data_IF_794398427765
#
_entry.id   IF_794398427765
#
_cell.length_a   1.000
_cell.length_b   1.000
_cell.length_c   1.000
_cell.angle_alpha   90.00
_cell.angle_beta   90.00
_cell.angle_gamma   90.00
#
_symmetry.space_group_name_H-M   'P 1'
#
loop_
_entity.id
_entity.type
_entity.pdbx_description
1 polymer ?
#
# COMPACT_ATOMS: atom_id res chain seq x y z
N UNK A 1 -11.11 27.08 -14.33
CA UNK A 1 -9.73 26.59 -13.60
C UNK A 1 -10.35 26.44 -12.18
N UNK A 2 -10.17 25.06 -11.94
CA UNK A 2 -10.80 24.48 -10.78
C UNK A 2 -9.66 24.92 -9.47
N UNK A 3 -9.58 25.76 -8.67
CA UNK A 3 -7.99 25.81 -7.81
C UNK A 3 -7.76 24.83 -7.22
N UNK A 4 -6.52 24.82 -7.38
CA UNK A 4 -6.01 23.93 -6.40
C UNK A 4 -6.29 24.16 -4.79
N UNK A 5 -6.30 23.63 -3.82
CA UNK A 5 -6.38 23.82 -2.66
C UNK A 5 -5.41 24.33 -2.25
N UNK A 6 -4.70 25.59 -1.71
CA UNK A 6 -3.69 26.01 -1.28
C UNK A 6 -3.09 25.73 0.21
N UNK A 7 -3.78 24.49 0.24
CA UNK A 7 -3.41 23.94 2.02
C UNK A 7 -3.47 22.77 1.55
N UNK A 8 -3.02 21.87 2.96
CA UNK A 8 -2.76 20.14 3.13
C UNK A 8 -4.28 20.11 2.82
N UNK A 9 -4.34 18.53 2.38
CA UNK A 9 -5.58 17.78 2.26
C UNK A 9 -5.51 16.77 3.51
N UNK A 10 -6.61 16.31 4.43
CA UNK A 10 -6.31 14.95 5.07
C UNK A 10 -7.89 14.96 4.87
N UNK A 11 -8.27 13.40 4.53
CA UNK A 11 -8.24 12.42 4.81
C UNK A 11 -9.03 11.96 5.88
N UNK A 12 -10.00 11.61 6.16
CA UNK A 12 -11.21 11.14 7.66
C UNK A 12 -10.18 9.78 8.10
N UNK A 13 -10.49 9.65 9.48
CA UNK A 13 -10.27 7.95 9.78
C UNK A 13 -11.68 7.40 9.89
N UNK A 14 -11.82 6.50 9.76
CA UNK A 14 -12.61 5.47 9.79
C UNK A 14 -12.28 4.01 10.83
N UNK A 15 -12.87 4.30 12.10
CA UNK A 15 -13.13 3.17 12.93
C UNK A 15 -14.39 2.86 13.21
N UNK A 16 -14.42 1.29 12.50
CA UNK A 16 -15.88 1.23 12.55
C UNK A 16 -16.03 -0.60 13.06
N UNK A 17 -16.75 -1.44 13.56
CA UNK A 17 -16.81 -2.72 13.64
C UNK A 17 -18.75 -3.41 13.35
N UNK A 18 -19.49 -2.82 12.18
CA UNK A 18 -20.35 -3.29 11.80
C UNK A 18 -20.82 -4.59 11.29
N UNK A 19 -21.77 -5.38 11.15
CA UNK A 19 -22.44 -6.61 11.00
C UNK A 19 -22.21 -6.90 9.32
N UNK A 20 -21.57 -5.47 8.52
CA UNK A 20 -21.70 -5.35 7.25
C UNK A 20 -20.62 -5.22 6.60
N UNK A 21 -20.45 -5.14 5.31
CA UNK A 21 -19.00 -4.42 4.49
C UNK A 21 -18.58 -3.15 5.05
N UNK A 22 -17.26 -2.85 5.41
CA UNK A 22 -16.94 -1.64 5.20
C UNK A 22 -16.04 -1.03 4.32
N UNK A 23 -16.25 0.26 3.49
CA UNK A 23 -15.59 0.81 2.56
C UNK A 23 -15.00 1.74 3.12
N UNK A 24 -13.63 2.04 2.74
CA UNK A 24 -12.83 3.18 3.24
C UNK A 24 -13.08 4.73 2.35
N UNK A 25 -12.72 5.50 2.20
CA UNK A 25 -12.70 6.94 1.24
C UNK A 25 -11.55 6.39 0.65
N UNK A 26 -12.32 7.22 -0.78
CA UNK A 26 -10.90 7.36 -1.67
C UNK A 26 -10.89 9.14 -1.56
N UNK A 27 -9.60 9.62 -1.81
CA UNK A 27 -8.80 10.74 -2.09
C UNK A 27 -8.23 10.42 -3.39
N UNK A 28 -9.24 12.10 -4.06
CA UNK A 28 -9.01 12.32 -5.48
C UNK A 28 -7.94 14.32 -5.18
N UNK A 29 -6.97 14.36 -5.36
CA UNK A 29 -6.85 15.58 -5.14
C UNK A 29 -5.76 16.27 -5.42
N UNK A 30 -5.10 17.56 -5.96
CA UNK A 30 -3.98 17.91 -6.64
C UNK A 30 -3.71 19.52 -5.92
N UNK A 31 -3.16 19.79 -4.38
CA UNK A 31 -3.23 20.78 -3.79
C UNK A 31 -1.99 21.33 -3.53
N UNK A 32 -1.41 22.67 -3.23
CA UNK A 32 -0.04 23.00 -3.20
C UNK A 32 0.83 22.39 -1.67
N UNK A 33 -0.47 21.62 -0.69
CA UNK A 33 0.17 21.38 0.34
C UNK A 33 0.32 19.97 0.45
N UNK A 34 0.39 19.12 1.42
CA UNK A 34 0.72 17.84 1.29
C UNK A 34 -0.92 17.23 1.71
N UNK A 35 -0.46 15.63 1.02
CA UNK A 35 -2.17 15.17 0.74
C UNK A 35 -1.70 14.25 2.23
N UNK A 36 -2.22 13.90 2.90
CA UNK A 36 -2.50 12.53 3.96
C UNK A 36 -4.02 12.09 3.67
N UNK A 37 -3.34 10.48 3.67
CA UNK A 37 -4.55 9.70 3.17
C UNK A 37 -5.32 9.40 3.84
N UNK A 38 -6.38 8.24 3.92
CA UNK A 38 -7.29 7.70 4.91
C UNK A 38 -6.52 6.65 5.69
N UNK A 39 -7.33 6.77 7.14
CA UNK A 39 -7.05 5.44 8.37
C UNK A 39 -7.52 4.61 8.52
N UNK A 40 -7.78 3.23 8.28
CA UNK A 40 -8.76 2.44 8.06
C UNK A 40 -8.25 1.65 9.91
N UNK A 41 -9.61 1.67 10.73
CA UNK A 41 -9.21 0.64 11.92
C UNK A 41 -10.52 -0.21 11.85
N UNK A 42 -10.45 -1.41 11.46
CA UNK A 42 -12.04 -1.89 11.17
C UNK A 42 -12.29 -3.78 11.68
N UNK A 43 -12.89 -4.10 12.70
CA UNK A 43 -13.60 -5.24 12.49
C UNK A 43 -15.07 -5.50 12.53
N UNK A 44 -15.22 -5.50 10.93
CA UNK A 44 -16.72 -6.30 10.45
C UNK A 44 -16.91 -7.53 10.09
N UNK A 45 -18.13 -8.76 10.26
CA UNK A 45 -18.83 -9.59 10.00
C UNK A 45 -18.15 -9.79 8.35
N UNK A 46 -18.43 -8.50 7.73
CA UNK A 46 -18.21 -8.33 6.41
C UNK A 46 -16.81 -8.10 5.54
N UNK A 47 -16.37 -8.05 4.68
CA UNK A 47 -15.36 -7.50 3.61
C UNK A 47 -14.61 -5.80 4.19
N UNK A 48 -13.23 -5.40 3.84
CA UNK A 48 -12.90 -4.56 4.34
C UNK A 48 -12.63 -4.05 2.91
N UNK A 49 -12.84 -2.85 2.87
CA UNK A 49 -12.21 -2.43 1.20
C UNK A 49 -11.57 -1.36 2.19
N UNK A 50 -10.15 -1.27 1.48
CA UNK A 50 -8.98 -0.53 1.99
C UNK A 50 -9.16 0.80 1.04
N UNK A 51 -8.76 2.32 1.31
CA UNK A 51 -8.79 3.34 0.76
C UNK A 51 -7.66 3.00 -0.66
N UNK A 52 -8.44 3.94 -1.60
CA UNK A 52 -7.71 4.57 -2.76
C UNK A 52 -7.22 5.99 -2.74
N UNK A 53 -6.12 6.09 -3.23
CA UNK A 53 -5.26 7.54 -3.33
C UNK A 53 -4.96 7.84 -4.56
N UNK A 54 -5.59 8.99 -5.45
CA UNK A 54 -4.65 9.53 -6.69
C UNK A 54 -4.88 11.14 -5.95
N UNK A 55 -3.26 11.50 -6.67
CA UNK A 55 -2.99 12.38 -5.77
C UNK A 55 -1.69 13.19 -6.50
N UNK A 56 -1.52 14.17 -6.60
CA UNK A 56 -0.60 14.84 -7.52
C UNK A 56 -0.21 16.50 -6.84
N UNK A 57 0.41 16.53 -5.68
CA UNK A 57 0.35 17.98 -4.48
C UNK A 57 1.85 18.46 -5.21
N UNK A 58 2.28 19.81 -4.85
CA UNK A 58 3.67 19.96 -4.89
C UNK A 58 3.74 19.44 -3.16
N UNK A 59 3.66 18.92 -2.38
CA UNK A 59 4.09 18.22 -1.27
C UNK A 59 4.23 16.90 -1.21
N UNK A 60 4.57 16.08 0.29
CA UNK A 60 4.41 15.29 0.17
C UNK A 60 2.93 14.31 -0.05
N UNK A 61 3.21 13.03 0.35
CA UNK A 61 1.77 12.16 -0.01
C UNK A 61 2.19 11.30 1.37
N UNK A 62 1.57 11.25 1.92
CA UNK A 62 1.42 10.04 2.98
C UNK A 62 0.22 9.14 2.41
N UNK A 63 0.81 7.66 2.35
CA UNK A 63 0.07 6.71 2.03
C UNK A 63 -1.05 6.33 3.11
N UNK A 64 -2.34 5.24 2.41
CA UNK A 64 -3.47 4.96 3.49
C UNK A 64 -2.13 3.63 4.48
N UNK A 65 -3.00 3.99 5.90
CA UNK A 65 -2.76 2.43 7.42
C UNK A 65 -4.01 2.23 7.31
N UNK A 66 -4.11 0.72 7.19
CA UNK A 66 -4.79 -0.67 7.51
C UNK A 66 -4.89 -1.57 8.41
N UNK A 67 -5.25 -1.45 9.56
CA UNK A 67 -5.63 -1.91 10.65
C UNK A 67 -7.30 -2.76 10.53
N UNK A 68 -7.26 -4.54 10.36
CA UNK A 68 -8.48 -4.80 10.04
C UNK A 68 -8.47 -6.64 10.39
N UNK A 69 -9.57 -6.73 11.21
CA UNK A 69 -9.66 -8.57 11.83
C UNK A 69 -11.42 -8.53 11.15
N UNK A 70 -11.47 -8.60 10.07
CA UNK A 70 -13.11 -9.23 9.65
C UNK A 70 -13.19 -10.62 9.59
N UNK A 71 -14.43 -10.90 9.26
CA UNK A 71 -14.70 -12.70 9.06
C UNK A 71 -14.31 -12.42 7.59
N UNK A 72 -14.68 -11.39 6.33
CA UNK A 72 -14.71 -11.61 5.42
C UNK A 72 -13.10 -11.20 5.21
N UNK A 73 -12.84 -11.08 3.50
CA UNK A 73 -11.62 -11.01 3.11
C UNK A 73 -10.76 -9.33 3.25
N UNK A 74 -9.72 -8.81 3.51
CA UNK A 74 -9.22 -7.52 3.36
C UNK A 74 -8.69 -7.06 1.79
N UNK A 75 -9.38 -6.13 0.91
CA UNK A 75 -8.59 -5.56 0.01
C UNK A 75 -7.67 -4.78 0.58
N UNK A 76 -6.81 -4.31 -0.29
CA UNK A 76 -5.55 -3.57 0.33
C UNK A 76 -5.17 -2.10 -0.81
N UNK A 77 -4.91 -1.30 0.06
CA UNK A 77 -4.88 0.01 -0.64
C UNK A 77 -4.22 0.43 -1.83
N UNK A 78 -4.85 1.31 -2.66
CA UNK A 78 -3.92 1.40 -3.72
C UNK A 78 -3.66 2.97 -4.17
N UNK A 79 -2.17 3.09 -4.49
CA UNK A 79 -1.89 4.57 -4.58
C UNK A 79 -1.26 4.96 -5.74
N UNK A 80 -1.95 5.84 -6.35
CA UNK A 80 -1.12 6.79 -7.77
C UNK A 80 -1.30 8.09 -7.62
N UNK A 81 0.21 8.16 -7.38
CA UNK A 81 0.80 9.29 -6.85
C UNK A 81 1.80 9.95 -7.96
N UNK A 82 1.92 11.99 -7.94
CA UNK A 82 3.02 12.32 -8.78
C UNK A 82 3.59 13.34 -8.13
N UNK A 83 3.79 13.72 -6.92
CA UNK A 83 4.50 14.59 -5.92
C UNK A 83 5.47 15.23 -6.12
N UNK A 84 5.84 16.72 -5.84
CA UNK A 84 7.42 17.17 -6.10
C UNK A 84 8.12 16.70 -4.89
N UNK A 85 6.88 16.37 -4.12
CA UNK A 85 7.55 15.80 -2.29
C UNK A 85 7.81 14.35 -2.74
N UNK A 86 8.18 13.63 -1.41
CA UNK A 86 8.38 12.15 -0.94
C UNK A 86 7.12 11.29 -1.08
N UNK A 87 7.02 10.14 -1.46
CA UNK A 87 6.12 9.45 -1.30
C UNK A 87 6.15 8.20 -0.39
N UNK A 88 5.50 8.45 0.61
CA UNK A 88 5.22 7.22 1.88
C UNK A 88 4.35 6.15 0.88
N UNK A 89 4.45 4.93 1.45
CA UNK A 89 3.75 3.83 0.59
C UNK A 89 3.54 3.16 1.88
N UNK A 90 1.96 2.45 1.51
CA UNK A 90 0.55 1.78 2.32
C UNK A 90 1.33 0.97 3.48
N UNK A 91 0.76 0.89 4.86
CA UNK A 91 0.84 -0.09 5.61
C UNK A 91 -0.77 -0.91 5.77
N UNK A 92 -0.13 -2.31 5.89
CA UNK A 92 -1.58 -2.75 6.30
C UNK A 92 -1.22 -4.16 7.26
N UNK A 93 -2.27 -4.03 8.46
CA UNK A 93 -2.19 -4.69 9.25
C UNK A 93 -3.21 -5.89 9.52
N UNK A 94 -3.22 -7.15 9.37
CA UNK A 94 -4.61 -7.68 9.04
C UNK A 94 -4.57 -9.18 9.35
N UNK A 95 -5.73 -9.35 9.94
CA UNK A 95 -5.80 -10.96 10.33
C UNK A 95 -7.52 -11.77 10.09
N UNK A 96 -7.74 -11.31 8.96
CA UNK A 96 -9.81 -11.57 8.66
C UNK A 96 -9.41 -13.12 8.59
N UNK A 97 -10.76 -13.75 8.68
CA UNK A 97 -10.77 -15.72 8.00
C UNK A 97 -10.25 -15.77 6.40
N UNK A 98 -10.56 -14.26 6.12
CA UNK A 98 -10.78 -14.46 4.17
C UNK A 98 -9.33 -14.16 3.75
N UNK A 99 -9.05 -14.18 2.57
CA UNK A 99 -7.58 -13.93 1.72
C UNK A 99 -7.21 -12.11 1.98
N UNK A 100 -6.16 -12.14 2.29
CA UNK A 100 -5.51 -10.56 2.25
C UNK A 100 -5.13 -10.41 0.67
N UNK A 101 -5.33 -9.04 0.32
CA UNK A 101 -4.52 -8.47 -1.02
C UNK A 101 -3.92 -7.42 -0.85
N UNK A 102 -2.73 -7.67 -1.05
CA UNK A 102 -1.60 -6.74 -0.90
C UNK A 102 -1.50 -5.01 -1.57
N UNK A 103 -0.98 -4.29 -1.24
CA UNK A 103 -0.91 -2.97 -1.70
C UNK A 103 -0.11 -2.64 -3.11
N UNK A 104 -0.97 -1.74 -3.92
CA UNK A 104 -0.43 -1.63 -4.94
C UNK A 104 -0.19 0.06 -5.11
N UNK A 105 1.15 0.30 -5.37
CA UNK A 105 1.16 1.77 -5.54
C UNK A 105 2.32 1.56 -7.00
N UNK A 106 1.66 3.09 -7.42
CA UNK A 106 2.44 3.61 -8.84
C UNK A 106 2.93 5.38 -8.62
N UNK A 107 3.95 5.23 -8.70
CA UNK A 107 4.36 6.94 -8.30
C UNK A 107 5.31 7.13 -9.50
N UNK A 108 5.12 8.76 -9.11
CA UNK A 108 6.42 9.14 -10.40
C UNK A 108 6.86 10.58 -9.47
N UNK A 109 7.64 10.34 -8.14
CA UNK A 109 7.99 11.72 -7.79
C UNK A 109 9.17 12.42 -7.80
N UNK A 110 9.15 13.52 -7.62
CA UNK A 110 10.71 14.05 -7.23
C UNK A 110 11.77 13.85 -6.59
N UNK A 111 10.61 13.42 -4.99
CA UNK A 111 11.40 12.86 -3.90
C UNK A 111 11.15 11.10 -4.13
N UNK A 112 11.90 10.53 -2.73
CA UNK A 112 11.89 9.09 -2.69
C UNK A 112 10.67 8.31 -2.45
N UNK A 113 10.58 7.42 -2.76
CA UNK A 113 9.43 6.10 -2.94
C UNK A 113 9.40 5.11 -1.90
N UNK A 114 9.04 5.04 -0.33
CA UNK A 114 8.61 3.89 0.49
C UNK A 114 8.07 3.28 -0.58
N UNK A 115 7.79 1.35 0.19
CA UNK A 115 7.52 0.50 -0.49
C UNK A 115 6.46 -0.01 0.47
N UNK A 116 5.45 -1.04 0.60
CA UNK A 116 4.69 -0.67 1.40
C UNK A 116 4.93 -2.37 2.01
N UNK A 117 4.22 -1.86 3.45
CA UNK A 117 4.85 -3.38 4.54
C UNK A 117 3.28 -3.78 4.78
N UNK A 118 3.19 -5.20 4.73
CA UNK A 118 2.53 -5.80 5.21
C UNK A 118 2.67 -6.83 6.28
N UNK A 119 1.91 -6.86 6.86
CA UNK A 119 2.04 -7.73 8.66
C UNK A 119 0.02 -8.64 8.37
N UNK A 120 0.32 -9.74 8.32
CA UNK A 120 -1.01 -10.56 7.59
C UNK A 120 -0.95 -11.76 8.91
N UNK A 121 -2.07 -12.69 8.96
CA UNK A 121 -2.14 -13.79 9.47
C UNK A 121 -3.43 -13.91 9.68
N UNK A 122 -3.90 -14.41 7.89
CA UNK A 122 -5.48 -14.55 7.58
C UNK A 122 -5.38 -16.27 7.20
N UNK A 123 -6.35 -16.85 7.75
CA UNK A 123 -6.66 -17.77 7.39
C UNK A 123 -6.76 -18.47 5.51
N UNK A 124 -6.80 -17.42 5.01
CA UNK A 124 -6.70 -17.65 3.69
C UNK A 124 -5.54 -17.33 2.62
N UNK A 125 -5.28 -17.37 1.60
CA UNK A 125 -3.79 -16.98 0.83
C UNK A 125 -4.04 -15.10 1.46
N UNK A 126 -2.34 -14.88 0.96
CA UNK A 126 -1.57 -13.27 1.34
C UNK A 126 -1.07 -13.33 -0.11
N UNK A 127 -1.87 -11.86 -1.13
CA UNK A 127 -0.93 -11.40 -2.28
C UNK A 127 0.33 -10.65 -1.57
N UNK A 128 1.66 -10.40 -2.15
CA UNK A 128 2.74 -9.32 -2.14
C UNK A 128 1.83 -8.21 -2.88
N UNK A 129 2.88 -7.47 -2.05
CA UNK A 129 2.98 -5.75 -2.93
C UNK A 129 3.58 -5.83 -4.26
N UNK A 130 2.89 -4.84 -5.23
CA UNK A 130 3.37 -4.56 -6.40
C UNK A 130 3.40 -3.03 -6.50
N UNK A 131 4.77 -2.55 -6.86
CA UNK A 131 5.35 -1.38 -7.21
C UNK A 131 5.91 -1.01 -8.36
N UNK A 132 4.92 0.20 -8.76
CA UNK A 132 5.74 0.52 -10.02
C UNK A 132 5.83 1.96 -10.11
N UNK A 133 7.33 2.49 -9.45
CA UNK A 133 8.12 3.58 -9.74
C UNK A 133 9.15 4.06 -10.56
N UNK A 134 8.83 5.94 -10.86
CA UNK A 134 10.18 6.09 -11.35
C UNK A 134 10.27 7.83 -10.86
N UNK A 135 10.63 7.93 -9.70
CA UNK A 135 11.45 9.03 -8.74
C UNK A 135 12.57 9.40 -9.23
N UNK A 136 13.13 10.97 -8.79
CA UNK A 136 14.41 11.08 -9.09
C UNK A 136 15.34 10.77 -7.82
N UNK A 137 14.68 10.45 -6.83
CA UNK A 137 15.00 9.54 -5.21
C UNK A 137 15.44 7.92 -5.13
N UNK A 138 15.52 7.98 -4.88
CA UNK A 138 15.84 6.08 -3.82
C UNK A 138 14.08 5.17 -3.60
N UNK A 139 14.05 4.19 -4.37
CA UNK A 139 13.17 3.25 -4.55
C UNK A 139 13.38 2.28 -2.82
N UNK A 140 12.40 2.04 -1.54
CA UNK A 140 12.21 1.23 -0.59
C UNK A 140 11.92 -0.06 -1.75
N UNK A 141 11.72 -1.41 -1.13
CA UNK A 141 11.65 -2.79 -1.60
C UNK A 141 10.53 -3.29 -0.70
N UNK A 142 8.94 -3.94 -0.55
CA UNK A 142 8.04 -4.08 0.13
C UNK A 142 8.91 -5.26 0.57
N UNK A 143 8.07 -5.20 2.26
CA UNK A 143 8.35 -5.92 3.29
C UNK A 143 6.90 -7.04 3.49
N UNK A 144 7.25 -7.76 3.68
CA UNK A 144 6.34 -9.06 4.24
C UNK A 144 6.32 -9.56 5.26
N UNK A 145 5.40 -9.72 6.48
CA UNK A 145 5.44 -10.44 7.41
C UNK A 145 4.20 -11.36 7.73
N UNK A 146 4.10 -12.59 7.01
CA UNK A 146 2.67 -13.03 6.73
C UNK A 146 2.53 -14.87 7.45
N UNK A 147 1.91 -14.74 7.98
CA UNK A 147 1.46 -16.25 8.65
C UNK A 147 0.20 -16.69 8.29
N UNK A 148 -0.21 -16.77 6.97
CA UNK A 148 -1.23 -17.61 6.63
C UNK A 148 -1.21 -18.81 6.46
N UNK A 149 -2.62 -19.80 6.73
CA UNK A 149 -2.76 -21.29 6.32
C UNK A 149 -2.73 -21.37 4.92
N UNK A 150 -2.70 -20.53 4.26
CA UNK A 150 -2.75 -20.35 2.50
C UNK A 150 -1.54 -20.23 1.78
N UNK A 151 -1.22 -19.51 0.62
CA UNK A 151 0.24 -19.42 0.27
C UNK A 151 0.48 -17.89 0.51
N UNK A 152 1.62 -17.53 0.40
CA UNK A 152 2.19 -16.06 0.24
C UNK A 152 2.77 -15.76 -0.92
N UNK A 153 2.47 -15.08 -1.65
CA UNK A 153 3.04 -14.73 -2.89
C UNK A 153 4.79 -13.55 -3.40
N UNK A 154 5.12 -13.37 -4.06
CA UNK A 154 6.30 -12.90 -3.86
C UNK A 154 6.11 -11.53 -4.26
N UNK A 155 6.76 -10.22 -3.61
CA UNK A 155 6.47 -9.11 -4.18
C UNK A 155 7.22 -8.04 -5.39
N UNK A 156 6.79 -7.64 -6.10
CA UNK A 156 7.25 -7.38 -7.68
C UNK A 156 7.29 -6.01 -8.13
N UNK A 157 8.71 -5.68 -7.98
CA UNK A 157 9.24 -4.19 -7.87
C UNK A 157 9.45 -3.99 -9.34
N UNK A 158 8.44 -3.01 -10.08
CA UNK A 158 8.95 -2.15 -11.46
C UNK A 158 10.20 -0.62 -10.98
N UNK A 159 11.08 -0.84 -10.96
CA UNK A 159 11.47 0.76 -10.51
C UNK A 159 12.33 1.34 -11.83
N UNK A 160 12.23 2.88 -12.28
CA UNK A 160 13.45 3.42 -12.86
C UNK A 160 13.58 4.68 -12.63
N UNK A 161 14.11 4.55 -10.95
CA UNK A 161 14.95 5.68 -10.50
C UNK A 161 16.17 6.27 -10.83
N UNK A 162 16.60 7.49 -10.56
CA UNK A 162 18.04 7.84 -10.58
C UNK A 162 18.53 7.59 -9.28
N UNK A 163 17.87 7.15 -7.93
CA UNK A 163 18.53 6.08 -6.79
C UNK A 163 18.65 4.89 -7.04
N UNK A 164 19.38 4.58 -5.87
CA UNK A 164 19.17 3.04 -5.25
C UNK A 164 17.46 2.49 -5.53
N UNK A 165 17.59 0.95 -5.43
CA UNK A 165 16.54 0.32 -5.29
C UNK A 165 16.83 -0.80 -4.32
N UNK A 166 15.86 -0.85 -3.21
CA UNK A 166 16.19 -2.14 -2.28
C UNK A 166 16.11 -3.26 -2.49
N UNK A 167 16.65 -4.25 -1.84
CA UNK A 167 15.85 -5.96 -2.57
C UNK A 167 14.70 -5.88 -1.47
N UNK A 168 13.43 -6.14 -1.63
CA UNK A 168 12.15 -6.97 -0.71
C UNK A 168 12.56 -8.20 0.06
N UNK A 169 11.75 -8.11 1.51
CA UNK A 169 11.98 -9.26 1.95
C UNK A 169 10.45 -10.17 2.38
N UNK A 170 10.47 -11.08 2.36
CA UNK A 170 9.33 -11.40 2.61
C UNK A 170 9.98 -13.12 3.87
N UNK A 171 9.24 -12.69 5.19
CA UNK A 171 9.15 -13.80 6.31
C UNK A 171 7.76 -14.29 6.00
N UNK A 172 8.20 -15.77 6.05
CA UNK A 172 6.23 -16.47 6.17
C UNK A 172 6.59 -17.78 6.65
N UNK A 173 6.03 -18.10 7.49
CA UNK A 173 5.90 -19.06 8.41
C UNK A 173 4.03 -19.50 7.96
N UNK A 174 4.20 -19.94 6.50
CA UNK A 174 2.64 -20.86 6.50
C UNK A 174 3.27 -22.91 6.50
N UNK A 175 2.09 -23.41 6.63
CA UNK A 175 2.19 -24.35 6.52
C UNK A 175 2.03 -25.58 5.73
N UNK A 176 1.45 -24.89 4.06
CA UNK A 176 1.62 -25.37 2.99
C UNK A 176 2.89 -25.26 2.19
N UNK A 177 3.44 -26.35 1.45
CA UNK A 177 4.31 -26.29 0.86
C UNK A 177 4.38 -25.67 -0.31
N UNK A 178 5.11 -24.19 0.19
CA UNK A 178 5.94 -23.07 -0.66
C UNK A 178 6.70 -23.46 -1.78
N UNK A 179 6.91 -22.97 -2.90
CA UNK A 179 7.89 -23.05 -3.27
C UNK A 179 8.84 -21.86 -3.55
N UNK A 180 10.38 -22.33 -3.67
CA UNK A 180 10.97 -21.24 -3.61
C UNK A 180 10.65 -19.49 -3.91
N UNK A 181 10.13 -18.54 -3.16
CA UNK A 181 9.78 -17.64 -3.63
C UNK A 181 10.78 -16.82 -4.28
N UNK A 182 10.30 -16.35 -5.68
CA UNK A 182 11.48 -15.54 -6.45
C UNK A 182 10.98 -14.58 -6.46
N UNK A 183 11.06 -13.14 -5.67
CA UNK A 183 10.98 -12.10 -6.16
C UNK A 183 11.70 -11.70 -7.42
N UNK A 184 10.31 -10.66 -7.61
CA UNK A 184 10.45 -10.09 -9.51
C UNK A 184 10.94 -8.49 -9.38
N UNK A 185 12.56 -8.18 -9.55
CA UNK A 185 13.00 -7.00 -9.38
C UNK A 185 13.37 -6.45 -10.65
N UNK A 186 12.81 -5.36 -11.33
CA UNK A 186 12.95 -4.99 -12.94
C UNK A 186 13.48 -3.41 -12.71
N UNK A 187 14.69 -3.26 -12.54
CA UNK A 187 15.10 -1.78 -12.20
C UNK A 187 16.14 -1.46 -13.11
N UNK A 188 15.45 -0.30 -13.86
CA UNK A 188 16.13 0.78 -14.57
C UNK A 188 17.13 2.03 -14.30
N UNK A 189 18.06 1.97 -13.08
CA UNK A 189 18.59 3.23 -13.25
C UNK A 189 19.26 4.28 -14.29
N UNK A 190 18.23 5.05 -14.22
CA UNK A 190 18.59 6.56 -14.92
C UNK A 190 20.00 6.96 -14.85
N UNK A 191 20.36 7.82 -15.86
CA UNK A 191 21.83 8.19 -15.45
C UNK A 191 22.27 9.12 -15.77
#
# INVERSE_FOLDING_TARGET
>A
MASSPDGPVAAPEVASSPDGPVAAPEVASSPDGPVAAPEVAASPDGPVAAPEVAASPDGPVAAPEVAASPDGPVAAPEVAASPDGPVAAPEVAASPDGPVAAPEVAASPDGPVAAPEVAASPDGPVAAPEVAASPDGPVAAPEVAASPDGPVAAPEVAASPDGPVAAPEVASSSNSLTPPMMTKIVCVINR
#
